data_IF_922257408254
#
_entry.id   IF_922257408254
#
_cell.length_a   1.000
_cell.length_b   1.000
_cell.length_c   1.000
_cell.angle_alpha   90.00
_cell.angle_beta   90.00
_cell.angle_gamma   90.00
#
_symmetry.space_group_name_H-M   'P 1'
#
loop_
_entity.id
_entity.type
_entity.pdbx_description
1 polymer ?
#
# COMPACT_ATOMS: atom_id res chain seq x y z
N UNK A 1 10.63 -9.77 -11.33
CA UNK A 1 10.14 -9.30 -10.62
C UNK A 1 8.81 -9.18 -10.29
N UNK A 2 8.20 -9.44 -9.01
CA UNK A 2 6.43 -9.30 -8.93
C UNK A 2 6.36 -8.88 -7.82
N UNK A 3 5.54 -7.40 -7.29
CA UNK A 3 5.82 -7.15 -5.76
C UNK A 3 4.18 -7.41 -5.31
N UNK A 4 4.19 -7.80 -4.44
CA UNK A 4 2.58 -8.07 -3.35
C UNK A 4 2.12 -6.40 -3.26
N UNK A 5 1.34 -5.90 -3.17
CA UNK A 5 0.43 -4.72 -2.88
C UNK A 5 -0.41 -4.95 -1.23
N UNK A 6 0.44 -5.29 -0.62
CA UNK A 6 -0.85 -5.73 0.39
C UNK A 6 -1.53 -4.39 1.40
N UNK A 7 -2.90 -5.34 1.63
CA UNK A 7 -3.81 -4.57 2.18
C UNK A 7 -4.00 -4.76 3.29
N UNK A 8 -3.61 -4.12 4.85
CA UNK A 8 -4.26 -4.98 6.04
C UNK A 8 -5.06 -3.94 6.96
N UNK A 9 -5.76 -4.22 7.80
CA UNK A 9 -6.63 -3.59 8.62
C UNK A 9 -7.17 -4.22 9.69
N UNK A 10 -7.41 -3.97 11.12
CA UNK A 10 -7.79 -4.39 12.41
C UNK A 10 -7.40 -5.23 12.93
N UNK A 11 -5.63 -5.53 12.20
CA UNK A 11 -4.71 -6.26 13.14
C UNK A 11 -4.31 -6.22 14.36
N UNK A 12 -4.35 -7.77 15.15
CA UNK A 12 -3.36 -7.25 16.31
C UNK A 12 -1.81 -7.83 15.94
N UNK A 13 -1.36 -7.82 16.95
CA UNK A 13 0.18 -8.37 17.12
C UNK A 13 -0.14 -8.74 18.40
N UNK A 14 0.65 -10.56 18.35
CA UNK A 14 0.74 -11.53 19.70
C UNK A 14 2.31 -11.88 19.74
N UNK A 15 2.81 -11.49 20.96
CA UNK A 15 4.26 -11.75 21.03
C UNK A 15 4.36 -13.10 21.73
N UNK A 16 4.74 -13.97 20.80
CA UNK A 16 5.33 -15.16 22.18
C UNK A 16 6.40 -15.06 22.17
N UNK A 17 6.82 -16.37 22.94
CA UNK A 17 8.09 -16.22 23.74
C UNK A 17 9.46 -16.22 21.77
N UNK A 18 8.97 -16.79 21.40
CA UNK A 18 9.80 -17.42 20.07
C UNK A 18 9.67 -16.02 19.13
N UNK A 19 8.64 -16.08 18.81
CA UNK A 19 8.03 -15.38 17.86
C UNK A 19 7.00 -13.92 17.60
N UNK A 20 6.97 -13.54 16.54
CA UNK A 20 5.59 -12.59 16.60
C UNK A 20 4.67 -12.99 15.61
N UNK A 21 3.57 -12.90 16.01
CA UNK A 21 2.63 -13.14 14.88
C UNK A 21 1.86 -11.88 14.96
N UNK A 22 1.43 -11.64 13.47
CA UNK A 22 0.17 -10.80 12.83
C UNK A 22 -0.96 -11.57 12.90
N UNK A 23 -2.15 -11.32 13.60
CA UNK A 23 -3.13 -12.02 13.21
C UNK A 23 -4.16 -10.85 12.63
N UNK A 24 -4.52 -11.91 11.40
CA UNK A 24 -5.69 -10.80 10.47
C UNK A 24 -6.84 -12.00 10.22
N UNK A 25 -7.83 -11.77 10.26
CA UNK A 25 -9.23 -12.13 10.23
C UNK A 25 -9.00 -12.14 8.12
N UNK A 26 -10.18 -13.30 7.81
CA UNK A 26 -10.06 -13.09 6.34
C UNK A 26 -10.44 -11.93 5.25
N UNK A 27 -11.45 -11.16 6.22
CA UNK A 27 -12.12 -10.29 5.41
C UNK A 27 -11.02 -8.76 5.58
N UNK A 28 -9.89 -8.82 6.31
CA UNK A 28 -9.29 -7.75 6.90
C UNK A 28 -7.45 -7.78 6.77
N UNK A 29 -7.65 -8.97 5.27
CA UNK A 29 -6.65 -8.90 4.59
C UNK A 29 -6.93 -8.80 3.35
N UNK A 30 -6.33 -7.78 2.40
CA UNK A 30 -6.53 -8.32 1.05
C UNK A 30 -5.03 -7.89 0.31
N UNK A 31 -4.86 -8.85 -1.13
CA UNK A 31 -3.55 -8.40 -1.87
C UNK A 31 -4.00 -8.01 -3.41
N UNK A 32 -2.80 -7.11 -4.03
CA UNK A 32 -2.79 -7.07 -5.44
C UNK A 32 -1.43 -7.47 -5.51
N UNK A 33 -1.45 -8.25 -6.72
CA UNK A 33 0.06 -8.36 -7.34
C UNK A 33 0.84 -7.50 -8.45
N UNK A 34 1.42 -7.01 -8.54
CA UNK A 34 1.76 -5.56 -9.22
C UNK A 34 3.38 -6.85 -9.86
N UNK A 35 3.04 -6.53 -11.27
CA UNK A 35 4.46 -6.69 -11.88
C UNK A 35 5.64 -5.44 -11.64
N UNK A 36 6.58 -5.39 -11.72
CA UNK A 36 7.64 -4.38 -11.58
C UNK A 36 7.17 -3.21 -13.02
N UNK A 37 6.71 -3.86 -13.64
CA UNK A 37 6.27 -2.90 -15.15
C UNK A 37 4.85 -1.49 -14.24
N UNK A 38 4.38 -2.33 -13.89
CA UNK A 38 3.18 -1.57 -12.79
C UNK A 38 3.79 -0.64 -12.09
N UNK A 39 4.24 -1.26 -11.23
CA UNK A 39 4.89 -0.70 -10.24
C UNK A 39 5.79 0.45 -10.88
N UNK A 40 6.41 0.73 -11.72
CA UNK A 40 7.42 1.75 -12.44
C UNK A 40 6.60 2.39 -13.22
N UNK A 41 5.32 2.43 -13.62
CA UNK A 41 4.58 3.31 -14.07
C UNK A 41 3.72 3.93 -12.95
N UNK A 42 2.61 3.07 -12.67
CA UNK A 42 2.54 3.82 -11.19
C UNK A 42 3.34 5.15 -10.53
N UNK A 43 4.72 4.93 -10.03
CA UNK A 43 5.47 5.74 -9.95
C UNK A 43 5.69 6.72 -10.96
N UNK A 44 5.85 6.68 -11.81
CA UNK A 44 6.21 7.28 -13.12
C UNK A 44 4.64 8.44 -13.30
N UNK A 45 3.44 8.02 -13.19
CA UNK A 45 2.24 8.36 -13.25
C UNK A 45 2.42 9.65 -12.10
N UNK A 46 2.48 8.99 -10.48
CA UNK A 46 2.64 9.93 -9.35
C UNK A 46 3.23 10.94 -9.55
N UNK A 47 4.55 10.86 -10.61
CA UNK A 47 5.87 12.29 -10.28
C UNK A 47 5.10 13.18 -11.55
N UNK A 48 4.38 12.43 -12.74
CA UNK A 48 3.40 13.33 -13.75
C UNK A 48 2.35 14.02 -12.89
N UNK A 49 1.91 13.96 -11.63
CA UNK A 49 0.86 14.81 -10.66
C UNK A 49 1.36 15.93 -10.05
N UNK A 50 2.61 16.19 -10.29
CA UNK A 50 3.06 17.02 -9.12
C UNK A 50 3.25 16.77 -7.68
N UNK A 51 2.75 15.28 -7.25
CA UNK A 51 3.39 14.68 -5.89
C UNK A 51 4.66 15.17 -5.87
N UNK A 52 5.10 15.32 -4.97
CA UNK A 52 6.70 15.18 -3.98
C UNK A 52 6.94 14.09 -3.48
N UNK A 53 8.36 13.63 -3.34
CA UNK A 53 8.55 11.82 -3.10
C UNK A 53 8.22 11.55 -1.81
N UNK A 54 8.01 12.24 -1.17
CA UNK A 54 7.13 11.95 0.20
C UNK A 54 5.70 11.20 0.03
N UNK A 55 5.21 12.34 -0.57
CA UNK A 55 3.55 11.81 -0.41
C UNK A 55 3.25 10.80 -1.84
N UNK A 56 4.14 10.51 -2.46
CA UNK A 56 4.41 9.27 -3.29
C UNK A 56 4.35 8.25 -1.86
N UNK A 57 5.63 8.54 -1.38
CA UNK A 57 5.87 7.27 -0.17
C UNK A 57 4.63 6.99 0.12
N UNK A 58 3.68 7.82 0.47
CA UNK A 58 2.93 8.09 1.86
C UNK A 58 2.30 6.78 1.21
N UNK A 59 1.36 7.03 -0.29
CA UNK A 59 0.43 6.43 -1.09
C UNK A 59 1.06 4.92 -1.22
N UNK A 60 2.16 4.49 -1.42
CA UNK A 60 2.73 3.48 -1.46
C UNK A 60 4.21 3.13 -0.90
N UNK A 61 4.17 3.19 0.54
CA UNK A 61 5.32 2.85 1.25
C UNK A 61 5.86 1.65 0.98
N UNK A 62 7.17 1.16 0.54
CA UNK A 62 7.83 -0.20 0.50
C UNK A 62 8.44 -0.60 1.23
N UNK A 63 7.88 -1.60 1.93
CA UNK A 63 8.86 -2.69 2.85
C UNK A 63 10.20 -3.05 2.26
N UNK A 64 11.19 -2.81 3.24
CA UNK A 64 12.61 -2.73 2.54
C UNK A 64 12.87 -4.57 2.67
N UNK A 65 12.62 -5.61 3.67
CA UNK A 65 12.09 -6.81 3.67
C UNK A 65 10.96 -7.45 3.14
N UNK A 66 11.07 -8.60 2.81
CA UNK A 66 9.79 -9.65 2.98
C UNK A 66 9.03 -9.78 4.25
N UNK A 67 7.73 -9.21 4.76
CA UNK A 67 7.04 -9.38 5.69
C UNK A 67 6.62 -10.34 5.44
N UNK A 68 6.44 -11.00 6.55
CA UNK A 68 5.90 -12.56 6.98
C UNK A 68 4.92 -12.87 7.87
N UNK A 69 3.94 -12.83 7.91
CA UNK A 69 2.62 -11.95 9.33
C UNK A 69 2.52 -13.49 10.00
N UNK A 70 2.92 -14.51 9.61
CA UNK A 70 3.50 -15.37 10.60
C UNK A 70 5.13 -15.65 11.84
N UNK A 71 5.62 -14.72 10.95
CA UNK A 71 6.54 -14.08 11.89
C UNK A 71 7.46 -12.74 11.92
N UNK A 72 6.62 -11.72 12.13
CA UNK A 72 7.06 -10.47 12.42
C UNK A 72 8.13 -9.85 13.09
N UNK A 73 9.16 -9.34 12.43
CA UNK A 73 10.19 -8.76 12.97
C UNK A 73 9.77 -7.59 14.08
N UNK A 74 10.22 -7.07 15.19
CA UNK A 74 10.47 -5.43 15.35
C UNK A 74 10.20 -4.63 14.25
N UNK A 75 11.26 -4.51 13.04
CA UNK A 75 11.37 -3.63 12.38
C UNK A 75 9.63 -3.67 11.65
N UNK A 76 9.76 -4.99 11.29
CA UNK A 76 8.18 -4.97 10.60
C UNK A 76 7.29 -4.11 11.53
N UNK A 77 7.09 -4.36 12.64
CA UNK A 77 6.09 -3.53 13.60
C UNK A 77 6.37 -2.17 13.37
N UNK A 78 7.47 -1.46 13.37
CA UNK A 78 7.98 -0.65 13.36
C UNK A 78 7.23 0.12 11.95
N UNK A 79 7.61 -0.81 10.97
CA UNK A 79 7.28 -0.24 9.64
C UNK A 79 5.84 0.21 9.79
N UNK A 80 5.05 -1.26 10.10
CA UNK A 80 3.55 -1.12 9.79
C UNK A 80 2.61 -0.24 10.85
N UNK A 81 3.24 0.10 11.81
CA UNK A 81 2.58 1.36 12.43
C UNK A 81 3.13 2.83 11.99
N UNK A 82 3.91 2.92 10.98
CA UNK A 82 4.53 3.90 10.50
C UNK A 82 3.40 4.02 8.84
N UNK A 83 2.48 3.09 8.86
CA UNK A 83 1.91 3.43 7.47
C UNK A 83 0.89 4.29 7.15
N UNK A 84 1.04 5.28 6.18
CA UNK A 84 0.11 6.17 6.23
C UNK A 84 -1.31 6.01 6.40
N UNK A 85 -2.29 6.63 6.99
CA UNK A 85 -3.64 6.40 7.56
C UNK A 85 -4.46 6.58 6.07
N UNK A 86 -5.40 5.85 5.89
CA UNK A 86 -6.55 5.22 4.88
C UNK A 86 -6.68 6.62 4.58
N UNK A 87 -7.17 7.65 5.71
CA UNK A 87 -7.95 9.12 5.53
C UNK A 87 -7.39 9.91 4.61
N UNK A 88 -5.51 9.37 4.84
CA UNK A 88 -4.64 10.48 4.50
C UNK A 88 -4.13 10.20 2.66
N UNK A 89 -4.41 9.14 2.76
CA UNK A 89 -4.30 8.41 1.32
C UNK A 89 -5.27 9.09 -0.04
N UNK A 90 -6.91 8.78 1.13
CA UNK A 90 -7.73 9.35 0.28
C UNK A 90 -7.73 10.84 0.16
N UNK A 91 -7.02 11.80 0.86
CA UNK A 91 -6.91 13.32 0.28
C UNK A 91 -6.07 13.30 -0.46
N UNK A 92 -4.89 12.89 -0.34
CA UNK A 92 -3.94 13.15 -1.77
C UNK A 92 -4.52 12.28 -3.08
N UNK A 93 -5.01 11.31 -3.31
CA UNK A 93 -5.85 11.17 -4.12
C UNK A 93 -7.28 11.90 -4.63
N UNK A 94 -7.92 12.68 -4.18
CA UNK A 94 -8.65 13.77 -4.35
C UNK A 94 -7.93 14.77 -4.63
N UNK A 95 -6.64 15.43 -3.89
CA UNK A 95 -6.71 17.05 -4.00
C UNK A 95 -5.50 16.44 -5.36
N UNK A 96 -4.80 15.72 -5.69
CA UNK A 96 -4.04 15.55 -7.10
C UNK A 96 -4.69 15.23 -7.84
N UNK A 97 -6.29 14.48 -8.11
CA UNK A 97 -7.08 14.21 -9.07
C UNK A 97 -7.01 12.86 -9.26
N UNK A 98 -6.33 11.98 -8.85
CA UNK A 98 -5.47 10.65 -9.58
C UNK A 98 -6.65 10.54 -10.39
N UNK A 99 -7.77 9.74 -10.41
CA UNK A 99 -8.64 9.14 -10.54
C UNK A 99 -9.18 9.52 -12.27
N UNK A 100 -9.04 10.75 -11.92
CA UNK A 100 -9.57 11.70 -13.32
C UNK A 100 -8.36 12.16 -13.84
N UNK A 101 -6.93 12.04 -13.77
CA UNK A 101 -5.66 12.42 -14.22
C UNK A 101 -5.28 10.86 -15.05
N UNK A 102 -5.61 9.76 -14.35
CA UNK A 102 -5.24 8.67 -15.08
C UNK A 102 -5.37 8.51 -16.73
N UNK A 103 -6.45 8.78 -17.02
CA UNK A 103 -7.18 8.59 -18.24
C UNK A 103 -6.20 8.97 -18.96
N UNK A 104 -5.36 10.58 -18.99
CA UNK A 104 -4.48 11.40 -19.06
C UNK A 104 -3.70 11.25 -19.77
N UNK A 105 -2.84 10.33 -19.15
CA UNK A 105 -1.31 9.33 -18.94
C UNK A 105 -1.00 8.16 -19.59
N UNK A 106 -1.73 7.19 -18.81
CA UNK A 106 -1.25 5.70 -18.78
C UNK A 106 -2.99 4.83 -18.70
N UNK A 107 -3.64 4.52 -19.71
CA UNK A 107 -4.80 3.75 -20.22
C UNK A 107 -4.55 2.55 -18.91
N UNK A 108 -3.53 2.17 -18.45
CA UNK A 108 -3.67 0.71 -17.96
C UNK A 108 -3.19 0.82 -16.55
N UNK A 109 -3.24 1.63 -15.77
CA UNK A 109 -3.35 1.86 -14.53
C UNK A 109 -4.32 2.23 -13.26
N UNK A 110 -5.53 2.33 -14.27
CA UNK A 110 -6.95 2.44 -13.86
C UNK A 110 -7.41 1.59 -12.51
N UNK A 111 -7.21 0.01 -13.25
CA UNK A 111 -7.85 -1.27 -12.34
C UNK A 111 -6.54 -0.93 -11.01
N UNK A 112 -5.70 -0.77 -10.95
CA UNK A 112 -4.82 -0.50 -9.72
C UNK A 112 -4.83 0.54 -9.28
N UNK A 113 -5.10 1.73 -9.68
CA UNK A 113 -5.46 3.08 -9.24
C UNK A 113 -6.94 3.13 -8.06
N UNK A 114 -7.92 2.53 -9.21
CA UNK A 114 -9.04 1.96 -8.02
C UNK A 114 -9.23 1.14 -7.08
N UNK A 115 -8.25 0.10 -7.11
CA UNK A 115 -8.16 -1.04 -6.21
C UNK A 115 -7.29 -0.30 -4.83
N UNK A 116 -6.77 0.45 -5.44
CA UNK A 116 -6.06 1.21 -3.87
C UNK A 116 -7.16 1.92 -3.43
N UNK A 117 -7.90 2.84 -4.11
CA UNK A 117 -9.28 3.77 -3.52
C UNK A 117 -10.08 3.04 -2.83
N UNK A 118 -10.11 2.05 -3.29
CA UNK A 118 -11.49 0.80 -2.66
C UNK A 118 -11.16 0.72 -1.74
N UNK A 119 -9.90 0.34 -1.37
CA UNK A 119 -9.30 -0.03 -0.21
C UNK A 119 -9.28 0.93 1.31
N UNK A 120 -8.61 2.10 0.38
CA UNK A 120 -8.48 2.82 1.49
C UNK A 120 -9.66 3.45 1.85
N UNK A 121 -10.86 3.43 1.11
CA UNK A 121 -12.44 3.97 1.12
C UNK A 121 -12.72 2.95 2.52
N UNK A 122 -12.55 1.57 2.20
CA UNK A 122 -12.75 0.67 3.70
C UNK A 122 -11.80 0.46 4.76
N UNK A 123 -10.84 1.04 4.74
CA UNK A 123 -10.02 1.31 6.12
C UNK A 123 -8.81 1.01 6.10
N UNK A 124 -8.48 0.42 4.59
CA UNK A 124 -7.34 -0.97 5.21
C UNK A 124 -5.46 0.19 4.44
N UNK A 125 -4.65 -0.24 5.21
CA UNK A 125 -3.41 0.18 5.21
C UNK A 125 -2.61 -0.49 4.16
N UNK A 126 -2.26 0.16 3.44
CA UNK A 126 -1.51 -0.39 2.11
C UNK A 126 -0.24 0.15 2.23
N UNK A 127 0.20 -1.11 1.84
CA UNK A 127 1.96 -1.17 1.66
C UNK A 127 2.49 -2.45 0.19
N UNK A 128 3.75 -2.02 -0.57
CA UNK A 128 4.47 -2.74 -1.27
C UNK A 128 5.45 -3.50 -0.22
N UNK A 129 5.33 -5.08 -0.56
CA UNK A 129 6.16 -6.11 0.24
C UNK A 129 6.79 -6.75 -0.90
N UNK A 130 7.86 -6.54 -0.97
CA UNK A 130 9.37 -7.05 -1.86
C UNK A 130 9.03 -8.51 -1.62
#
# INVERSE_FOLDING_TARGET
MQFSIDAIRNFLIQDMESYREMILQENDYDNMKWRYTTFIDMNNYLKKTNMNQEEIQELLSVSRERISFGSVTKRDMYFIHSLTSPSRCLELVETYKLMERTNEYVPNLKDELQWLKDRWEKGFYIFVNQ
#
